data_IF_797920859109
#
_entry.id   IF_797920859109
#
_cell.length_a   1.000
_cell.length_b   1.000
_cell.length_c   1.000
_cell.angle_alpha   90.00
_cell.angle_beta   90.00
_cell.angle_gamma   90.00
#
_symmetry.space_group_name_H-M   'P 1'
#
loop_
_entity.id
_entity.type
_entity.pdbx_description
1 polymer ?
#
# COMPACT_ATOMS: atom_id res chain seq x y z
N UNK A 1 -8.67 -7.41 -29.06
CA UNK A 1 -9.27 -6.67 -27.73
C UNK A 1 -8.35 -5.38 -27.29
N UNK A 2 -8.77 -4.46 -27.32
CA UNK A 2 -7.63 -3.27 -26.34
C UNK A 2 -7.26 -3.54 -24.99
N UNK A 3 -6.18 -4.02 -24.82
CA UNK A 3 -5.64 -4.02 -23.48
C UNK A 3 -6.04 -2.35 -22.78
N UNK A 4 -6.00 -2.34 -21.69
CA UNK A 4 -5.66 -0.63 -21.39
C UNK A 4 -4.25 -0.30 -22.03
N UNK A 5 -4.00 0.19 -22.31
CA UNK A 5 -2.51 0.81 -22.81
C UNK A 5 -2.28 1.39 -21.12
N UNK A 6 -1.30 0.68 -20.57
CA UNK A 6 -0.49 1.16 -19.65
C UNK A 6 0.12 2.16 -20.61
N UNK A 7 0.20 3.39 -20.67
CA UNK A 7 1.00 4.41 -21.31
C UNK A 7 2.52 4.32 -20.37
N UNK A 8 3.33 3.67 -20.61
CA UNK A 8 4.39 3.52 -20.01
C UNK A 8 5.20 5.06 -20.19
N UNK A 9 5.11 5.89 -20.70
CA UNK A 9 5.88 7.00 -21.36
C UNK A 9 5.20 7.93 -19.90
N UNK A 10 3.78 8.05 -19.51
CA UNK A 10 3.80 8.62 -18.80
C UNK A 10 3.35 8.30 -17.07
N UNK A 11 3.78 6.98 -17.12
CA UNK A 11 3.44 6.44 -15.78
C UNK A 11 4.55 6.61 -14.79
N UNK A 12 4.64 7.23 -13.70
CA UNK A 12 5.37 6.81 -12.40
C UNK A 12 4.92 6.23 -11.67
N UNK A 13 5.48 4.55 -11.80
CA UNK A 13 5.22 3.74 -10.51
C UNK A 13 6.20 4.08 -9.35
N UNK A 14 5.27 4.26 -8.64
CA UNK A 14 6.45 4.29 -7.34
C UNK A 14 6.99 2.58 -6.78
N UNK A 15 8.17 2.14 -6.44
CA UNK A 15 8.40 0.73 -6.07
C UNK A 15 8.14 0.78 -4.34
N UNK A 16 8.08 -0.49 -3.73
CA UNK A 16 7.95 -0.72 -2.43
C UNK A 16 8.88 0.09 -1.71
N UNK A 17 10.23 0.02 -2.29
CA UNK A 17 11.65 0.60 -1.28
C UNK A 17 11.33 2.07 -1.36
N UNK A 18 11.30 2.78 -2.64
CA UNK A 18 10.98 4.00 -2.65
C UNK A 18 9.91 4.69 -1.97
N UNK A 19 8.86 4.10 -1.51
CA UNK A 19 7.87 4.19 -0.37
C UNK A 19 8.18 4.65 0.66
N UNK A 20 8.52 3.07 1.22
CA UNK A 20 9.68 3.08 2.32
C UNK A 20 10.62 4.00 3.22
N UNK A 21 12.01 4.22 1.98
CA UNK A 21 12.58 4.76 2.29
C UNK A 21 12.11 6.44 2.26
N UNK A 22 11.19 6.70 1.59
CA UNK A 22 10.48 8.47 1.46
C UNK A 22 9.55 8.13 2.88
N UNK A 23 8.85 7.58 3.27
CA UNK A 23 8.31 7.31 5.07
C UNK A 23 9.57 7.26 5.46
N UNK A 24 10.45 6.48 5.86
CA UNK A 24 12.14 6.83 6.85
C UNK A 24 12.39 8.21 6.91
N UNK A 25 12.78 8.38 5.43
CA UNK A 25 13.16 10.02 5.99
C UNK A 25 12.40 11.17 6.76
N UNK A 26 11.08 10.58 6.16
CA UNK A 26 9.80 12.02 6.57
C UNK A 26 9.76 11.90 8.20
N UNK A 27 10.01 10.58 8.82
CA UNK A 27 10.24 9.98 10.47
C UNK A 27 11.00 10.46 11.07
N UNK A 28 12.24 10.36 10.41
CA UNK A 28 13.31 11.31 11.17
C UNK A 28 13.45 12.60 11.19
N UNK A 29 12.64 13.21 9.96
CA UNK A 29 12.83 14.23 10.25
C UNK A 29 11.93 15.13 11.28
N UNK A 30 10.48 14.31 11.33
CA UNK A 30 9.69 14.47 12.55
C UNK A 30 9.76 14.72 13.92
N UNK A 31 10.84 13.39 13.86
CA UNK A 31 11.45 13.25 15.55
C UNK A 31 12.58 14.48 15.58
N UNK A 32 13.23 14.87 14.49
CA UNK A 32 14.21 15.67 14.61
C UNK A 32 13.14 17.24 14.79
N UNK A 33 12.28 17.58 14.46
CA UNK A 33 11.71 18.72 14.45
C UNK A 33 11.04 18.63 15.90
N UNK A 34 10.67 17.72 16.41
CA UNK A 34 10.18 17.50 17.83
C UNK A 34 11.02 17.84 18.68
N UNK A 35 11.82 17.11 18.87
CA UNK A 35 12.76 17.20 19.57
C UNK A 35 13.37 18.71 19.82
N UNK A 36 13.64 19.43 18.56
CA UNK A 36 14.29 20.66 18.30
C UNK A 36 13.05 21.84 18.95
N UNK A 37 11.46 21.67 18.89
CA UNK A 37 10.59 22.33 19.35
C UNK A 37 10.42 22.15 20.70
N UNK A 38 10.65 20.97 21.50
CA UNK A 38 10.47 20.62 22.96
C UNK A 38 11.89 21.56 23.80
N UNK A 39 13.00 21.66 22.97
CA UNK A 39 14.40 21.75 23.31
C UNK A 39 13.82 23.41 23.57
N UNK A 40 13.62 23.91 22.25
CA UNK A 40 13.24 25.50 22.16
C UNK A 40 12.20 25.87 23.50
N UNK A 41 10.77 25.18 23.91
CA UNK A 41 9.66 25.36 25.07
C UNK A 41 10.76 25.13 26.60
N UNK A 42 12.17 24.37 26.69
CA UNK A 42 12.82 24.53 27.72
C UNK A 42 13.73 25.27 27.48
N UNK A 43 14.14 25.91 26.66
CA UNK A 43 14.63 27.31 26.56
C UNK A 43 13.91 28.85 26.99
N UNK A 44 12.09 28.62 26.83
CA UNK A 44 11.92 29.42 26.58
C UNK A 44 12.00 30.57 25.43
N UNK A 45 12.55 29.73 24.69
CA UNK A 45 13.42 30.31 23.23
C UNK A 45 12.19 30.53 21.91
N UNK A 46 12.09 31.45 20.76
CA UNK A 46 11.05 31.39 20.50
C UNK A 46 11.17 29.74 19.46
N UNK A 47 9.58 30.02 19.49
CA UNK A 47 9.07 28.33 18.37
C UNK A 47 8.15 28.87 17.46
N UNK A 48 7.84 27.91 16.88
CA UNK A 48 6.67 28.27 15.37
C UNK A 48 5.51 28.92 16.25
N UNK A 49 4.64 29.99 15.19
CA UNK A 49 3.61 30.08 15.81
C UNK A 49 3.01 29.52 15.88
N UNK A 50 2.65 28.55 15.47
CA UNK A 50 1.45 26.96 15.57
C UNK A 50 2.10 26.38 17.18
N UNK A 51 3.23 26.73 17.22
CA UNK A 51 3.80 25.95 18.72
C UNK A 51 3.61 27.09 19.87
N UNK A 52 3.20 28.19 19.84
CA UNK A 52 3.54 29.43 21.18
C UNK A 52 2.71 28.83 22.08
N UNK A 53 2.87 28.64 23.15
CA UNK A 53 1.85 28.14 24.28
C UNK A 53 1.87 26.80 24.61
N UNK A 54 2.36 25.95 23.45
CA UNK A 54 2.22 24.60 23.84
C UNK A 54 3.07 23.81 25.10
N UNK A 55 2.62 23.19 25.87
CA UNK A 55 3.42 22.04 26.78
C UNK A 55 4.43 21.45 25.65
N UNK A 56 5.32 20.55 26.43
CA UNK A 56 6.05 19.36 25.80
C UNK A 56 4.80 18.51 25.49
N UNK A 57 4.14 17.93 25.98
CA UNK A 57 3.35 17.09 26.27
C UNK A 57 2.46 17.03 25.05
N UNK A 58 2.09 18.46 24.86
CA UNK A 58 0.81 19.16 23.65
C UNK A 58 1.90 18.88 22.21
N UNK A 59 3.08 19.06 22.27
CA UNK A 59 4.08 18.86 21.16
C UNK A 59 4.24 17.06 20.89
N UNK A 60 4.41 16.39 21.99
CA UNK A 60 4.43 14.95 21.98
C UNK A 60 2.58 14.71 21.07
N UNK A 61 1.42 15.22 21.56
CA UNK A 61 0.54 14.42 21.50
C UNK A 61 0.03 15.04 20.08
N UNK A 62 0.33 15.74 19.21
CA UNK A 62 0.61 16.50 17.99
C UNK A 62 1.37 16.19 17.33
N UNK A 63 2.63 15.50 17.34
CA UNK A 63 3.88 14.63 16.20
C UNK A 63 3.35 13.47 16.55
N UNK A 64 2.91 12.88 17.47
CA UNK A 64 2.29 11.25 17.21
C UNK A 64 1.03 11.15 16.44
N UNK A 65 0.19 12.22 16.33
CA UNK A 65 -1.40 12.53 15.58
C UNK A 65 -0.18 12.41 14.06
N UNK A 66 0.71 13.27 13.53
CA UNK A 66 0.77 13.23 12.57
C UNK A 66 1.50 11.89 11.71
N UNK A 67 2.31 11.47 12.93
CA UNK A 67 3.17 10.10 12.47
C UNK A 67 1.83 9.44 12.32
N UNK A 68 1.18 9.15 12.77
CA UNK A 68 -0.19 8.44 12.62
C UNK A 68 -0.84 8.45 11.56
N UNK A 69 -0.86 9.84 10.99
CA UNK A 69 -1.57 10.10 9.54
C UNK A 69 -0.59 9.63 8.33
N UNK A 70 0.95 9.72 8.76
CA UNK A 70 1.37 9.29 7.82
C UNK A 70 2.12 7.78 7.69
N UNK A 71 1.75 7.26 8.26
CA UNK A 71 1.94 5.43 8.54
C UNK A 71 0.78 5.05 7.76
N UNK A 72 -0.24 5.47 7.95
CA UNK A 72 -2.20 5.21 7.03
C UNK A 72 -1.24 5.64 5.68
N UNK A 73 -1.08 6.64 5.26
CA UNK A 73 -1.01 7.18 3.80
C UNK A 73 -0.03 6.43 3.27
N UNK A 74 1.17 5.83 4.11
CA UNK A 74 2.30 4.86 3.64
C UNK A 74 1.83 3.37 3.20
N UNK A 75 0.89 3.48 4.49
CA UNK A 75 0.18 1.91 4.14
C UNK A 75 -0.97 1.86 2.86
N UNK A 76 -1.13 3.07 2.51
CA UNK A 76 -1.98 3.10 1.53
C UNK A 76 -1.21 3.14 0.09
N UNK A 77 -0.03 3.56 -0.26
CA UNK A 77 1.11 3.61 -0.78
C UNK A 77 1.33 2.12 -1.57
N UNK A 78 2.05 1.36 -0.32
CA UNK A 78 2.46 0.46 -0.33
C UNK A 78 1.76 -0.49 -1.32
N UNK A 79 0.15 -0.88 -0.22
CA UNK A 79 -0.80 -1.29 -0.72
C UNK A 79 -1.40 -1.54 -2.03
N UNK A 80 -1.24 0.28 -2.38
CA UNK A 80 -1.50 0.50 -4.48
C UNK A 80 -0.34 0.16 -5.38
N UNK A 81 0.76 0.00 -4.54
CA UNK A 81 1.78 0.04 -5.51
C UNK A 81 1.91 -1.32 -5.74
N UNK A 82 1.84 -2.41 -4.81
CA UNK A 82 1.87 -3.59 -5.14
C UNK A 82 0.83 -4.32 -6.14
N UNK A 83 -0.63 -3.68 -5.90
CA UNK A 83 -1.34 -3.91 -6.31
C UNK A 83 -1.25 -3.55 -7.86
N UNK A 84 -1.16 -2.40 -8.64
CA UNK A 84 -0.66 -2.08 -9.50
C UNK A 84 0.24 -3.06 -10.22
N UNK A 85 1.28 -3.48 -9.52
CA UNK A 85 1.98 -4.80 -10.33
C UNK A 85 1.25 -5.98 -10.59
N UNK A 86 0.79 -6.12 -9.52
CA UNK A 86 0.23 -7.61 -10.01
C UNK A 86 -0.88 -7.39 -11.50
N UNK A 87 -1.70 -6.17 -11.54
CA UNK A 87 -2.68 -5.77 -12.13
C UNK A 87 -1.64 -6.11 -13.80
N UNK A 88 -0.26 -4.82 -13.77
CA UNK A 88 0.25 -5.02 -14.81
C UNK A 88 0.99 -6.18 -15.11
N UNK A 89 1.68 -7.06 -14.23
CA UNK A 89 1.58 -9.17 -14.53
C UNK A 89 0.46 -9.21 -15.03
N UNK A 90 -0.62 -9.44 -14.60
CA UNK A 90 -1.84 -9.95 -14.97
C UNK A 90 -2.70 -9.28 -16.52
N UNK A 91 -2.37 -8.36 -17.01
CA UNK A 91 -2.45 -8.09 -18.46
C UNK A 91 -1.28 -8.72 -19.44
N UNK A 92 0.24 -8.16 -18.81
CA UNK A 92 0.83 -8.75 -19.54
C UNK A 92 0.66 -10.02 -19.82
N UNK A 93 0.44 -11.37 -18.91
CA UNK A 93 0.00 -12.62 -18.99
C UNK A 93 -1.12 -13.38 -19.89
N UNK A 94 -1.68 -12.26 -20.00
CA UNK A 94 -2.84 -12.20 -20.99
C UNK A 94 -2.78 -12.12 -22.34
N UNK A 95 -1.77 -10.78 -22.42
CA UNK A 95 -1.87 -10.09 -23.85
C UNK A 95 -0.44 -10.85 -24.18
N UNK A 96 0.58 -11.72 -23.89
CA UNK A 96 1.83 -11.98 -24.35
C UNK A 96 1.55 -13.89 -24.33
N UNK A 97 0.42 -13.99 -23.91
CA UNK A 97 -0.63 -15.55 -24.00
C UNK A 97 1.02 -16.47 -23.78
N UNK A 98 1.51 -16.18 -22.06
CA UNK A 98 2.35 -16.96 -21.63
C UNK A 98 1.92 -18.58 -21.64
N UNK A 99 2.77 -19.23 -21.24
CA UNK A 99 2.53 -20.83 -21.33
C UNK A 99 1.87 -21.68 -19.82
N UNK A 100 2.82 -21.00 -18.98
CA UNK A 100 2.38 -21.44 -17.37
C UNK A 100 1.04 -21.14 -16.68
N UNK A 101 0.93 -22.05 -15.97
CA UNK A 101 0.34 -22.15 -15.31
C UNK A 101 -1.07 -20.89 -14.63
N UNK A 102 -0.60 -20.05 -14.31
CA UNK A 102 -0.70 -18.86 -13.96
C UNK A 102 -1.24 -18.42 -14.95
N UNK A 103 -1.10 -17.93 -16.19
CA UNK A 103 -1.14 -17.02 -17.26
C UNK A 103 -2.14 -18.01 -18.00
N UNK A 104 -2.72 -19.56 -17.99
CA UNK A 104 -3.44 -20.13 -18.61
C UNK A 104 -4.78 -19.86 -17.76
N UNK A 105 -4.52 -19.88 -16.15
CA UNK A 105 -5.69 -19.35 -15.47
C UNK A 105 -6.34 -17.79 -15.74
N UNK A 106 -4.88 -17.03 -15.55
CA UNK A 106 -5.61 -15.84 -15.90
C UNK A 106 -6.21 -15.41 -17.10
N UNK A 107 -5.80 -16.12 -18.40
CA UNK A 107 -6.63 -16.47 -19.31
C UNK A 107 -7.98 -16.88 -19.40
N UNK A 108 -8.39 -17.69 -19.05
CA UNK A 108 -9.49 -18.32 -18.55
C UNK A 108 -10.30 -17.61 -17.89
N UNK A 109 -9.95 -17.35 -16.65
CA UNK A 109 -10.71 -16.27 -15.75
C UNK A 109 -11.29 -14.90 -16.55
N UNK A 110 -10.31 -14.05 -17.57
CA UNK A 110 -10.40 -12.53 -18.26
C UNK A 110 -11.78 -13.19 -19.28
N UNK A 111 -11.91 -14.12 -19.84
CA UNK A 111 -12.62 -14.74 -20.98
C UNK A 111 -14.27 -15.20 -20.06
N UNK A 112 -13.98 -15.13 -18.79
CA UNK A 112 -15.52 -15.20 -18.17
C UNK A 112 -15.94 -14.03 -17.66
N UNK A 113 -15.18 -12.85 -17.83
CA UNK A 113 -15.45 -11.35 -17.28
C UNK A 113 -16.31 -10.78 -18.20
N UNK A 114 -17.23 -9.79 -17.46
CA UNK A 114 -17.84 -8.62 -18.93
C UNK A 114 -16.56 -7.73 -19.51
N UNK A 115 -16.75 -6.84 -20.70
CA UNK A 115 -15.93 -5.97 -20.94
C UNK A 115 -15.42 -5.16 -20.45
N UNK A 116 -16.42 -4.45 -19.42
CA UNK A 116 -15.90 -3.70 -18.81
C UNK A 116 -14.99 -4.50 -17.81
N UNK A 117 -15.07 -5.35 -16.84
CA UNK A 117 -14.32 -6.02 -15.67
C UNK A 117 -12.71 -6.70 -16.47
N UNK A 118 -12.90 -6.70 -17.69
CA UNK A 118 -11.79 -6.97 -18.60
C UNK A 118 -10.86 -6.28 -18.33
N UNK A 119 -11.35 -4.47 -18.55
CA UNK A 119 -10.33 -3.28 -18.79
C UNK A 119 -10.26 -3.14 -17.40
N UNK A 120 -11.13 -3.26 -15.81
CA UNK A 120 -10.62 -3.34 -14.84
C UNK A 120 -11.14 -4.39 -13.82
N UNK A 121 -10.00 -5.04 -13.86
CA UNK A 121 -10.43 -6.66 -13.46
C UNK A 121 -10.48 -6.35 -11.92
N UNK A 122 -11.36 -6.58 -10.73
CA UNK A 122 -11.34 -6.97 -9.29
C UNK A 122 -9.98 -7.22 -9.12
N UNK A 123 -9.64 -7.01 -7.80
CA UNK A 123 -8.88 -7.05 -7.46
C UNK A 123 -8.23 -8.28 -6.81
N UNK A 124 -9.32 -8.53 -5.38
CA UNK A 124 -9.30 -8.91 -4.05
C UNK A 124 -10.61 -10.34 -4.92
N UNK A 125 -12.03 -10.14 -3.85
CA UNK A 125 -12.70 -11.32 -3.95
C UNK A 125 -13.12 -11.62 -5.67
N UNK A 126 -13.02 -12.71 -5.98
CA UNK A 126 -13.55 -13.01 -7.33
C UNK A 126 -12.24 -12.59 -8.20
N UNK A 127 -11.39 -12.36 -8.01
CA UNK A 127 -10.43 -11.07 -8.64
C UNK A 127 -8.79 -11.65 -8.65
N UNK A 128 -7.81 -10.81 -8.99
CA UNK A 128 -6.46 -11.61 -9.30
C UNK A 128 -6.12 -12.55 -8.11
N UNK A 129 -6.20 -11.80 -6.96
CA UNK A 129 -5.95 -12.68 -5.52
C UNK A 129 -6.46 -14.06 -5.98
N UNK A 130 -8.24 -14.09 -6.06
CA UNK A 130 -8.51 -15.42 -5.93
C UNK A 130 -8.05 -16.23 -6.97
N UNK A 131 -7.47 -15.73 -8.38
CA UNK A 131 -6.98 -16.62 -9.17
C UNK A 131 -5.47 -17.21 -8.73
N UNK A 132 -4.47 -16.35 -8.53
CA UNK A 132 -3.33 -17.03 -7.95
C UNK A 132 -3.63 -17.80 -6.65
N UNK A 133 -4.57 -17.76 -5.94
CA UNK A 133 -5.12 -18.79 -4.77
C UNK A 133 -5.57 -19.95 -5.28
N UNK A 134 -5.87 -19.84 -6.76
CA UNK A 134 -6.98 -21.53 -6.83
C UNK A 134 -5.34 -21.87 -7.53
N UNK A 135 -4.62 -21.33 -8.38
CA UNK A 135 -3.40 -22.04 -8.84
C UNK A 135 -2.31 -22.71 -8.48
N UNK A 136 -2.43 -21.81 -7.10
CA UNK A 136 -1.59 -22.73 -5.55
C UNK A 136 0.01 -22.00 -6.40
N UNK A 137 0.42 -21.43 -6.83
CA UNK A 137 1.71 -20.82 -7.69
C UNK A 137 2.20 -20.18 -6.75
N UNK A 138 2.04 -20.02 -5.48
CA UNK A 138 2.58 -19.45 -3.78
C UNK A 138 1.76 -19.83 -3.23
N UNK A 139 2.35 -19.81 -1.54
CA UNK A 139 1.73 -19.91 -0.45
C UNK A 139 0.52 -19.65 0.10
N UNK A 140 -0.72 -19.85 0.34
CA UNK A 140 -1.66 -19.15 0.75
C UNK A 140 -2.01 -18.47 1.73
N UNK A 141 -0.72 -18.67 2.82
CA UNK A 141 -0.87 -17.92 3.94
C UNK A 141 0.00 -16.31 3.36
N UNK A 142 0.67 -16.68 2.33
CA UNK A 142 0.84 -15.11 2.07
C UNK A 142 0.17 -14.09 1.01
N UNK A 143 -0.95 -14.65 0.59
CA UNK A 143 -2.13 -14.12 -0.12
C UNK A 143 -2.86 -13.71 1.17
N UNK A 144 -3.25 -14.70 2.08
CA UNK A 144 -3.92 -14.49 3.54
C UNK A 144 -3.43 -13.21 4.20
N UNK A 145 -2.01 -13.24 4.16
CA UNK A 145 -1.49 -12.12 5.13
C UNK A 145 -1.57 -10.63 4.29
N UNK A 146 -1.15 -10.49 3.06
CA UNK A 146 -1.52 -9.74 2.48
C UNK A 146 -3.05 -9.13 1.88
N UNK A 147 -4.18 -9.93 2.32
CA UNK A 147 -5.62 -9.71 2.67
C UNK A 147 -6.01 -8.53 3.57
N UNK A 148 -5.05 -9.32 4.51
CA UNK A 148 -5.10 -8.19 6.10
C UNK A 148 -4.95 -6.63 5.41
N UNK A 149 -3.32 -6.47 4.84
CA UNK A 149 -3.37 -5.15 4.66
C UNK A 149 -4.49 -4.21 3.64
N UNK A 150 -4.72 -4.60 3.07
CA UNK A 150 -6.17 -3.97 1.59
C UNK A 150 -7.44 -3.72 2.56
N UNK A 151 -7.78 -4.17 4.16
CA UNK A 151 -8.76 -3.67 4.95
C UNK A 151 -8.20 -2.84 5.68
N UNK A 152 -6.87 -2.48 5.94
CA UNK A 152 -6.50 -1.26 6.15
C UNK A 152 -6.57 0.38 4.93
N UNK A 153 -6.38 -0.34 4.08
CA UNK A 153 -6.04 -0.01 2.51
C UNK A 153 -7.60 0.86 2.30
N UNK A 154 -8.76 -0.04 2.35
CA UNK A 154 -9.88 -0.25 2.45
C UNK A 154 -10.78 1.21 2.92
N UNK A 155 -10.30 0.96 4.17
CA UNK A 155 -10.72 1.79 5.46
C UNK A 155 -10.12 3.51 5.09
N UNK A 156 -8.72 3.55 5.00
CA UNK A 156 -8.14 4.96 4.51
C UNK A 156 -8.84 5.14 3.20
N UNK A 157 -8.88 4.65 2.22
CA UNK A 157 -8.69 4.80 0.85
C UNK A 157 -10.41 5.77 0.54
N UNK A 158 -10.97 4.74 1.39
CA UNK A 158 -12.66 5.51 1.38
C UNK A 158 -13.19 6.05 2.60
N UNK A 159 -12.02 7.47 3.70
CA UNK A 159 -12.91 8.18 4.22
C UNK A 159 -13.12 8.06 5.51
N UNK A 160 -12.69 6.59 6.12
CA UNK A 160 -12.79 6.50 7.69
C UNK A 160 -14.32 6.56 8.22
N UNK A 161 -15.35 6.40 7.27
CA UNK A 161 -16.70 6.47 7.86
C UNK A 161 -17.60 5.34 8.21
N UNK A 162 -16.49 4.08 8.59
CA UNK A 162 -17.32 2.75 9.19
C UNK A 162 -16.30 2.49 10.27
N UNK A 163 -16.49 1.63 11.15
CA UNK A 163 -15.88 0.96 12.27
C UNK A 163 -14.53 0.71 11.68
N UNK A 164 -13.81 0.95 12.47
CA UNK A 164 -12.12 1.10 12.45
C UNK A 164 -11.69 -0.61 12.49
N UNK A 165 -11.16 -1.04 11.47
CA UNK A 165 -10.64 -2.47 11.32
C UNK A 165 -9.47 -2.18 12.50
N UNK A 166 -9.41 -3.72 13.27
CA UNK A 166 -8.28 -3.91 14.15
C UNK A 166 -7.22 -3.79 13.82
N UNK A 167 -6.88 -4.31 12.21
CA UNK A 167 -5.85 -4.29 11.36
C UNK A 167 -5.23 -3.08 11.16
N UNK A 168 -5.76 -2.07 11.02
CA UNK A 168 -5.18 -0.05 10.89
C UNK A 168 -4.30 -0.29 12.21
N UNK A 169 -5.12 -0.92 13.87
CA UNK A 169 -3.91 -0.77 14.99
C UNK A 169 -2.76 -1.20 14.94
N UNK A 170 -2.75 -2.29 14.32
CA UNK A 170 -2.01 -3.40 14.26
C UNK A 170 -1.02 -3.54 13.14
N UNK A 171 -0.78 -3.34 11.99
CA UNK A 171 -0.04 -3.45 10.90
C UNK A 171 0.98 -1.90 10.81
N UNK A 172 2.14 -1.77 11.10
CA UNK A 172 2.85 -0.58 10.58
C UNK A 172 3.30 -0.59 8.91
N UNK A 173 3.72 0.54 8.72
CA UNK A 173 4.46 0.48 7.03
C UNK A 173 5.24 -0.58 6.93
N UNK A 174 6.41 -1.01 7.74
CA UNK A 174 7.06 -1.62 7.63
C UNK A 174 6.80 -3.72 7.71
N UNK A 175 5.67 -3.93 8.13
CA UNK A 175 4.59 -5.18 8.43
C UNK A 175 4.19 -5.33 7.09
N UNK A 176 3.57 -3.65 6.53
CA UNK A 176 3.03 -3.54 4.91
C UNK A 176 3.75 -3.65 3.94
N UNK A 177 5.14 -3.03 4.07
CA UNK A 177 6.11 -3.52 2.83
C UNK A 177 6.44 -4.95 2.99
N UNK A 178 6.89 -5.77 4.43
CA UNK A 178 7.34 -7.00 4.02
C UNK A 178 6.34 -8.31 3.43
N UNK A 179 4.87 -7.80 3.77
CA UNK A 179 4.12 -8.71 3.43
C UNK A 179 3.78 -8.43 1.67
N UNK A 180 3.89 -7.17 1.39
CA UNK A 180 3.88 -6.85 -0.21
C UNK A 180 4.81 -7.15 -0.96
N UNK A 181 6.11 -7.05 -0.53
CA UNK A 181 7.39 -7.75 -0.84
C UNK A 181 6.77 -9.06 -1.28
N UNK A 182 6.82 -10.03 -0.01
CA UNK A 182 6.66 -11.33 0.11
C UNK A 182 5.45 -11.96 -0.99
N UNK A 183 4.74 -11.29 -1.56
CA UNK A 183 3.35 -11.45 -2.37
C UNK A 183 4.49 -11.37 -3.63
N UNK A 184 5.10 -10.02 -4.07
CA UNK A 184 5.78 -9.79 -5.53
C UNK A 184 6.53 -10.76 -5.54
N UNK A 185 7.56 -11.07 -4.56
CA UNK A 185 8.80 -12.03 -4.78
C UNK A 185 8.45 -13.49 -4.77
N UNK A 186 6.98 -13.79 -4.74
CA UNK A 186 5.99 -15.40 -4.52
C UNK A 186 5.76 -15.43 -6.53
N UNK A 187 5.71 -14.60 -6.69
CA UNK A 187 5.10 -14.46 -8.13
C UNK A 187 6.30 -15.09 -9.08
N UNK A 188 5.61 -16.24 -9.97
CA UNK A 188 6.54 -16.79 -11.00
C UNK A 188 6.86 -15.83 -12.00
N UNK A 189 7.96 -15.87 -12.80
CA UNK A 189 8.70 -15.36 -13.75
C UNK A 189 8.01 -15.09 -14.95
#
# INVERSE_FOLDING_TARGET
MPIPLIDRETAEPQTLDEIRDWHHGIVDALVEQRASIQHAIRQSSAVAPRFVGMTEGEVDAHYDADRRELDRLTVLNLVASAEGTLKVDYFRRVAEKLKDSLSVAYRKWHKTLSAKKQLRPDFDDGGILDVLKKTQVMDNNIIGRYRECLRTRHWVGHGRYWSKPVEVDRLDPDDVYDRADALLRAMPA
#
